data_IF_920800753086
#
_entry.id   IF_920800753086
#
_cell.length_a   1.000
_cell.length_b   1.000
_cell.length_c   1.000
_cell.angle_alpha   90.00
_cell.angle_beta   90.00
_cell.angle_gamma   90.00
#
_symmetry.space_group_name_H-M   'P 1'
#
loop_
_entity.id
_entity.type
_entity.pdbx_description
1 polymer ?
#
# COMPACT_ATOMS: atom_id res chain seq x y z
N UNK A 1 -17.84 6.84 -29.05
CA UNK A 1 -16.10 6.51 -29.61
C UNK A 1 -15.49 7.79 -29.20
N UNK A 2 -14.02 7.55 -29.49
CA UNK A 2 -12.63 8.86 -29.08
C UNK A 2 -13.27 9.81 -30.21
N UNK A 3 -12.83 11.18 -30.74
CA UNK A 3 -13.20 12.00 -31.67
C UNK A 3 -12.03 12.76 -31.57
N UNK A 4 -11.49 13.55 -32.78
CA UNK A 4 -10.40 14.55 -33.31
C UNK A 4 -11.44 15.69 -32.25
N UNK A 5 -10.40 16.34 -31.23
CA UNK A 5 -11.26 17.27 -30.50
C UNK A 5 -11.57 17.16 -29.07
N UNK A 6 -11.30 15.58 -28.63
CA UNK A 6 -11.39 15.04 -27.04
C UNK A 6 -10.23 15.66 -26.03
N UNK A 7 -10.65 16.18 -25.18
CA UNK A 7 -9.26 16.64 -24.02
C UNK A 7 -8.53 15.36 -23.50
N UNK A 8 -7.23 15.45 -23.75
CA UNK A 8 -6.46 14.57 -23.00
C UNK A 8 -5.51 15.26 -21.77
N UNK A 9 -5.69 14.81 -20.90
CA UNK A 9 -5.52 15.35 -19.45
C UNK A 9 -3.91 14.79 -18.93
N UNK A 10 -3.25 15.55 -18.95
CA UNK A 10 -1.61 14.76 -18.39
C UNK A 10 -1.81 14.74 -16.55
N UNK A 11 -1.78 13.68 -16.40
CA UNK A 11 -1.87 13.90 -14.67
C UNK A 11 0.05 13.69 -14.01
N UNK A 12 0.60 13.76 -14.69
CA UNK A 12 2.23 14.60 -14.00
C UNK A 12 3.11 12.94 -13.34
N UNK A 13 2.43 11.56 -13.42
CA UNK A 13 2.40 11.02 -12.42
C UNK A 13 2.79 9.67 -13.36
N UNK A 14 3.68 8.65 -13.20
CA UNK A 14 3.39 7.34 -13.92
C UNK A 14 2.29 6.77 -13.50
N UNK A 15 2.13 5.07 -14.23
CA UNK A 15 1.33 4.35 -13.47
C UNK A 15 1.93 3.83 -12.27
N UNK A 16 1.07 4.05 -11.12
CA UNK A 16 1.48 3.73 -10.27
C UNK A 16 0.39 3.14 -9.27
N UNK A 17 0.49 2.60 -8.45
CA UNK A 17 -0.66 1.87 -7.33
C UNK A 17 -0.66 2.22 -6.16
N UNK A 18 -1.46 1.91 -5.40
CA UNK A 18 -1.88 2.37 -3.85
C UNK A 18 -1.25 1.07 -3.05
N UNK A 19 -0.40 0.91 -2.02
CA UNK A 19 -0.31 -0.08 -1.51
C UNK A 19 -0.62 0.53 0.33
N UNK A 20 -1.08 -0.69 0.96
CA UNK A 20 -2.15 -0.34 2.19
C UNK A 20 -2.91 -1.27 2.81
N UNK A 21 -3.50 -1.50 3.96
CA UNK A 21 -4.28 -2.01 4.56
C UNK A 21 -5.90 -2.28 3.38
N UNK A 22 -6.07 -3.45 3.41
CA UNK A 22 -7.22 -3.99 2.30
C UNK A 22 -6.98 -4.31 1.13
N UNK A 23 -5.67 -4.89 1.05
CA UNK A 23 -5.53 -6.02 -0.26
C UNK A 23 -5.68 -7.07 -0.09
N UNK A 24 -5.83 -7.40 1.23
CA UNK A 24 -5.89 -9.16 1.73
C UNK A 24 -7.64 -9.43 0.99
N UNK A 25 -8.18 -10.25 0.68
CA UNK A 25 -8.98 -10.90 0.16
C UNK A 25 -9.73 -9.83 -1.14
N UNK A 26 -9.24 -9.33 -1.68
CA UNK A 26 -9.48 -8.04 -2.80
C UNK A 26 -9.33 -8.79 -4.09
N UNK A 27 -10.18 -8.79 -4.99
CA UNK A 27 -9.74 -8.98 -6.32
C UNK A 27 -9.88 -7.51 -7.26
N UNK A 28 -8.51 -7.48 -7.93
CA UNK A 28 -8.28 -6.16 -8.65
C UNK A 28 -8.30 -6.40 -10.22
N UNK A 29 -8.71 -5.63 -11.23
CA UNK A 29 -8.01 -5.84 -12.53
C UNK A 29 -6.62 -5.32 -13.30
N UNK A 30 -6.08 -5.11 -14.35
CA UNK A 30 -5.15 -4.86 -14.48
C UNK A 30 -4.08 -3.64 -14.37
N UNK A 31 -5.32 -2.44 -13.51
CA UNK A 31 -4.73 -0.89 -13.05
C UNK A 31 -5.27 -0.61 -11.96
N UNK A 32 -5.38 -1.87 -11.01
CA UNK A 32 -5.54 -2.13 -10.00
C UNK A 32 -6.88 -1.14 -9.26
N UNK A 33 -8.12 -1.80 -9.86
CA UNK A 33 -9.68 -1.30 -9.92
C UNK A 33 -10.65 -2.34 -9.58
N UNK A 34 -10.96 -2.81 -7.49
CA UNK A 34 -11.86 -3.46 -7.05
C UNK A 34 -13.02 -3.56 -7.93
N UNK A 35 -12.59 -4.92 -8.46
CA UNK A 35 -14.58 -5.79 -9.25
C UNK A 35 -15.40 -6.02 -8.36
N UNK A 36 -15.28 -5.99 -6.80
CA UNK A 36 -16.84 -6.02 -6.14
C UNK A 36 -17.01 -4.47 -6.08
N UNK A 37 -16.01 -3.95 -5.77
CA UNK A 37 -16.85 -2.42 -5.47
C UNK A 37 -17.32 -1.75 -6.87
N UNK A 38 -17.05 -1.81 -8.34
CA UNK A 38 -17.41 -1.26 -9.39
C UNK A 38 -18.47 -2.38 -9.73
N UNK A 39 -18.99 -3.61 -8.89
CA UNK A 39 -20.25 -4.57 -9.03
C UNK A 39 -21.15 -3.61 -7.83
N UNK A 40 -20.91 -3.54 -6.54
CA UNK A 40 -21.35 -2.53 -6.21
C UNK A 40 -22.03 -1.19 -6.28
N UNK A 41 -21.20 -0.69 -7.19
CA UNK A 41 -21.34 0.80 -7.29
C UNK A 41 -22.23 0.83 -8.49
N UNK A 42 -22.05 0.13 -9.65
CA UNK A 42 -23.28 -0.38 -11.24
C UNK A 42 -24.28 -0.81 -11.15
N UNK A 43 -24.58 -1.52 -9.70
CA UNK A 43 -25.27 -2.56 -10.19
C UNK A 43 -25.58 -3.58 -11.35
N UNK A 44 -24.22 -3.55 -11.93
CA UNK A 44 -24.06 -4.26 -13.10
C UNK A 44 -23.37 -5.44 -13.36
N UNK A 45 -23.51 -6.15 -14.05
CA UNK A 45 -22.65 -7.49 -14.24
C UNK A 45 -21.16 -6.72 -15.44
N UNK A 46 -21.56 -6.02 -16.29
CA UNK A 46 -20.28 -5.42 -17.30
C UNK A 46 -19.76 -3.95 -16.27
N UNK A 47 -18.49 -3.67 -16.65
CA UNK A 47 -17.74 -2.90 -15.98
C UNK A 47 -18.09 -1.50 -17.65
N UNK A 48 -18.28 -0.42 -16.97
CA UNK A 48 -18.75 0.54 -17.68
C UNK A 48 -17.52 1.61 -17.98
N UNK A 49 -17.11 1.96 -19.40
CA UNK A 49 -15.93 2.63 -20.02
C UNK A 49 -15.80 3.97 -18.98
N UNK A 50 -14.43 4.48 -18.49
CA UNK A 50 -14.30 5.05 -17.90
C UNK A 50 -14.93 5.53 -16.11
N UNK A 51 -14.99 4.34 -15.80
CA UNK A 51 -15.24 4.33 -14.30
C UNK A 51 -14.25 4.21 -13.51
N UNK A 52 -13.83 5.54 -12.31
CA UNK A 52 -12.55 5.79 -11.89
C UNK A 52 -13.28 5.36 -10.46
N UNK A 53 -12.50 4.06 -9.36
CA UNK A 53 -13.06 3.77 -7.95
C UNK A 53 -11.82 3.52 -7.26
N UNK A 54 -11.58 3.64 -6.03
CA UNK A 54 -10.13 4.16 -5.19
C UNK A 54 -9.86 2.86 -5.23
N UNK A 55 -8.99 2.32 -5.55
CA UNK A 55 -8.58 0.72 -5.28
C UNK A 55 -8.26 0.72 -3.82
N UNK A 56 -8.32 1.21 -2.59
CA UNK A 56 -8.62 0.48 -1.21
C UNK A 56 -9.96 1.53 -0.80
N UNK A 57 -10.66 1.03 -0.29
CA UNK A 57 -11.69 1.90 0.38
C UNK A 57 -11.66 2.60 1.58
N UNK A 58 -12.09 3.70 1.38
CA UNK A 58 -11.97 4.88 2.23
C UNK A 58 -13.04 5.06 3.74
N UNK A 59 -13.75 3.90 3.59
CA UNK A 59 -15.09 4.33 4.83
C UNK A 59 -14.42 3.08 5.66
N UNK A 60 -13.59 2.13 5.45
CA UNK A 60 -13.40 1.10 6.28
C UNK A 60 -12.27 1.56 7.24
N UNK A 61 -12.33 1.15 8.63
CA UNK A 61 -11.78 1.88 9.74
C UNK A 61 -11.03 0.87 9.86
N UNK A 62 -9.57 1.39 10.50
CA UNK A 62 -8.92 -0.03 10.75
C UNK A 62 -8.17 0.51 12.28
N UNK A 63 -7.92 -0.98 12.80
CA UNK A 63 -7.27 -0.85 14.20
C UNK A 63 -5.37 -0.45 13.93
N UNK A 64 -5.20 0.71 14.22
CA UNK A 64 -3.98 0.70 14.36
C UNK A 64 -2.53 1.05 15.84
N UNK A 65 -2.19 -0.15 15.55
CA UNK A 65 -1.14 0.13 16.65
C UNK A 65 0.49 0.81 16.00
N UNK A 66 0.73 1.74 17.10
CA UNK A 66 2.24 2.37 16.85
C UNK A 66 3.19 1.19 17.80
N UNK A 67 4.04 1.31 16.73
CA UNK A 67 5.34 0.63 17.26
C UNK A 67 5.98 1.08 18.38
N UNK A 68 6.19 0.30 19.62
CA UNK A 68 6.47 1.34 20.75
C UNK A 68 7.77 1.78 20.78
N UNK A 69 8.53 1.26 19.93
CA UNK A 69 10.20 1.70 19.64
C UNK A 69 10.21 3.30 19.38
N UNK A 70 8.78 3.43 18.47
CA UNK A 70 9.02 5.16 17.88
C UNK A 70 8.10 6.05 18.83
N UNK A 71 8.70 7.05 19.15
CA UNK A 71 8.23 8.51 19.55
C UNK A 71 8.65 9.40 19.16
N UNK A 72 7.93 10.75 19.21
CA UNK A 72 8.34 12.09 18.90
C UNK A 72 10.09 12.66 19.70
N UNK A 73 10.44 12.54 18.22
CA UNK A 73 11.52 12.81 18.66
C UNK A 73 12.81 11.57 18.06
N UNK A 74 12.44 10.44 17.26
CA UNK A 74 12.89 9.51 17.14
C UNK A 74 13.28 9.72 15.30
N UNK A 75 14.72 9.27 14.67
CA UNK A 75 15.24 9.18 13.77
C UNK A 75 14.72 8.28 12.75
N UNK A 76 13.82 8.05 11.55
CA UNK A 76 13.12 7.04 11.14
C UNK A 76 14.04 7.06 9.41
N UNK A 77 14.03 6.23 8.67
CA UNK A 77 14.30 6.05 7.65
C UNK A 77 13.53 5.34 6.77
N UNK A 78 13.42 5.15 5.10
CA UNK A 78 12.48 4.02 4.22
C UNK A 78 12.95 2.94 4.74
N UNK A 79 11.89 2.37 4.64
CA UNK A 79 11.48 1.13 5.16
C UNK A 79 11.06 0.46 6.55
N UNK A 80 11.28 1.54 7.44
CA UNK A 80 11.42 1.47 8.64
C UNK A 80 9.50 0.96 9.36
N UNK A 81 9.56 0.36 10.06
CA UNK A 81 8.06 -0.37 10.53
C UNK A 81 7.65 0.89 11.26
N UNK A 82 6.75 1.27 11.14
CA UNK A 82 6.00 2.01 12.45
C UNK A 82 4.90 1.97 12.86
N UNK A 83 4.23 0.98 12.63
CA UNK A 83 2.57 0.67 13.36
C UNK A 83 2.55 -0.77 12.12
N UNK A 84 1.48 -1.23 13.10
CA UNK A 84 1.16 -2.57 12.67
C UNK A 84 -0.52 -2.04 12.52
N UNK A 85 -1.32 -3.06 11.64
CA UNK A 85 -2.35 -3.07 11.21
C UNK A 85 -2.63 -4.23 11.11
N UNK A 86 -4.33 -5.09 11.89
CA UNK A 86 -4.56 -6.22 11.82
C UNK A 86 -5.58 -6.51 10.72
N UNK A 87 -5.33 -6.80 9.78
CA UNK A 87 -6.01 -6.54 8.35
C UNK A 87 -6.78 -7.84 8.07
N UNK A 88 -6.52 -9.03 8.85
CA UNK A 88 -7.32 -10.24 9.03
C UNK A 88 -6.85 -11.31 10.26
N UNK A 89 -7.46 -12.46 10.65
CA UNK A 89 -7.08 -13.13 11.91
C UNK A 89 -5.83 -14.00 11.38
N UNK A 90 -5.06 -13.72 10.45
CA UNK A 90 -3.63 -14.40 10.01
C UNK A 90 -2.31 -13.14 9.77
N UNK A 91 -3.21 -12.35 9.33
CA UNK A 91 -1.77 -11.73 8.30
C UNK A 91 -2.08 -10.04 9.57
N UNK A 92 -1.36 -9.66 9.86
CA UNK A 92 -0.06 -8.66 10.61
C UNK A 92 0.17 -7.92 9.45
N UNK A 93 -0.59 -6.63 8.99
CA UNK A 93 -0.07 -5.61 8.12
C UNK A 93 0.63 -4.37 8.35
N UNK A 94 2.03 -4.82 8.24
CA UNK A 94 3.17 -3.76 8.67
C UNK A 94 2.86 -2.53 8.19
N UNK A 95 2.45 -1.47 8.40
CA UNK A 95 2.50 0.12 8.41
C UNK A 95 4.18 0.44 7.90
N UNK A 96 5.20 1.26 6.65
CA UNK A 96 6.49 1.44 6.67
C UNK A 96 6.54 2.38 6.30
N UNK A 97 7.75 2.86 6.71
CA UNK A 97 8.14 4.54 5.91
C UNK A 97 8.01 4.32 4.39
N UNK A 98 7.70 5.01 3.93
CA UNK A 98 7.91 5.09 2.67
C UNK A 98 9.04 4.76 2.12
N UNK A 99 10.09 4.46 0.72
CA UNK A 99 11.20 4.15 0.78
C UNK A 99 11.86 5.33 0.30
N UNK A 100 11.75 6.83 0.49
CA UNK A 100 12.10 8.15 -0.19
C UNK A 100 12.26 9.07 1.25
N UNK A 101 11.56 8.84 1.96
CA UNK A 101 11.23 9.10 2.98
C UNK A 101 11.70 9.06 3.93
N UNK A 102 12.78 10.06 4.88
CA UNK A 102 13.78 9.82 6.26
C UNK A 102 13.70 11.50 7.18
N UNK A 103 13.63 11.40 8.42
CA UNK A 103 13.53 12.49 8.71
C UNK A 103 13.31 11.92 10.28
N UNK A 104 13.01 12.81 11.27
CA UNK A 104 12.71 12.82 12.62
C UNK A 104 11.16 12.69 12.93
N UNK A 105 10.73 11.61 13.88
CA UNK A 105 9.40 11.81 13.89
C UNK A 105 8.81 13.26 15.09
N UNK A 106 8.14 14.23 14.47
CA UNK A 106 7.26 14.97 14.93
C UNK A 106 5.60 14.70 15.72
N UNK A 107 5.14 13.34 14.97
CA UNK A 107 3.41 13.08 15.61
C UNK A 107 3.50 11.83 15.26
N UNK A 108 3.12 10.51 15.78
CA UNK A 108 2.64 9.41 15.71
C UNK A 108 1.16 9.56 16.45
N UNK A 109 -0.11 8.82 15.89
CA UNK A 109 -1.18 8.54 16.06
C UNK A 109 -1.30 7.59 17.26
N UNK A 110 -1.81 7.69 18.28
CA UNK A 110 -2.19 6.82 19.52
C UNK A 110 -2.75 5.27 18.57
N UNK A 111 -2.68 4.65 19.51
CA UNK A 111 -3.52 3.21 18.88
C UNK A 111 -5.02 3.92 19.41
N UNK A 112 -5.58 3.22 17.92
CA UNK A 112 -7.02 3.75 17.38
C UNK A 112 -7.69 3.12 16.38
N UNK A 113 -8.97 3.42 16.32
CA UNK A 113 -9.37 3.18 14.63
C UNK A 113 -9.24 4.17 13.65
N UNK A 114 -8.64 4.04 12.62
CA UNK A 114 -8.83 5.11 11.82
C UNK A 114 -8.73 4.84 10.40
N UNK A 115 -9.28 5.58 9.29
CA UNK A 115 -9.42 5.20 7.92
C UNK A 115 -8.01 5.30 6.79
N UNK A 116 -7.92 5.42 6.31
CA UNK A 116 -6.52 5.06 5.49
C UNK A 116 -6.36 6.46 4.66
N UNK A 117 -6.82 7.37 4.68
CA UNK A 117 -6.84 8.54 4.75
C UNK A 117 -5.91 9.89 5.35
N UNK A 118 -6.19 9.02 7.24
CA UNK A 118 -6.04 9.76 8.17
C UNK A 118 -4.38 9.50 8.31
N UNK A 119 -3.69 10.73 8.79
CA UNK A 119 -2.45 11.01 8.88
C UNK A 119 -2.22 10.50 10.37
N UNK A 120 -0.92 9.44 10.20
CA UNK A 120 -0.67 8.33 10.95
C UNK A 120 0.21 9.03 11.75
N UNK A 121 1.44 9.38 10.62
CA UNK A 121 2.82 9.92 11.24
C UNK A 121 3.08 11.21 10.80
N UNK A 122 3.35 11.99 11.30
CA UNK A 122 4.03 12.97 10.78
C UNK A 122 5.97 13.28 10.95
N UNK A 123 6.47 13.55 9.96
CA UNK A 123 8.18 13.45 9.75
C UNK A 123 8.65 14.66 9.36
N UNK A 124 9.29 15.58 10.05
CA UNK A 124 10.57 17.02 9.70
C UNK A 124 11.96 16.41 9.25
N UNK A 125 12.06 16.55 7.88
CA UNK A 125 13.60 16.44 7.39
C UNK A 125 13.74 18.35 7.14
N UNK A 126 14.67 18.75 7.39
CA UNK A 126 15.25 20.34 6.92
C UNK A 126 14.46 21.10 7.04
N UNK A 127 13.44 21.31 8.35
CA UNK A 127 12.01 21.97 8.49
C UNK A 127 10.96 21.68 7.14
N UNK A 128 10.90 20.49 6.74
CA UNK A 128 10.29 20.17 5.63
C UNK A 128 9.12 18.84 6.61
N UNK A 129 7.67 19.36 6.62
CA UNK A 129 6.91 18.73 7.29
C UNK A 129 6.32 17.62 6.40
N UNK A 130 6.58 16.13 6.28
CA UNK A 130 6.15 15.33 5.75
C UNK A 130 4.91 14.60 6.36
N UNK A 131 3.74 14.50 5.37
CA UNK A 131 2.69 13.89 6.20
C UNK A 131 2.41 12.80 5.81
N UNK A 132 2.45 11.27 6.08
CA UNK A 132 2.15 9.58 5.93
C UNK A 132 1.03 9.61 6.92
N UNK A 133 0.37 9.24 5.47
CA UNK A 133 -1.08 7.94 5.96
C UNK A 133 -0.64 6.92 6.06
N UNK A 134 -1.57 5.35 5.62
CA UNK A 134 -1.60 3.79 6.23
C UNK A 134 -0.93 3.86 4.56
N UNK A 135 -1.49 4.63 3.12
CA UNK A 135 -1.28 4.11 2.20
C UNK A 135 -0.25 5.20 1.11
N UNK A 136 0.48 4.05 0.72
CA UNK A 136 2.02 4.88 -0.17
C UNK A 136 1.18 4.68 -1.73
N UNK A 137 1.52 5.08 -2.56
CA UNK A 137 1.79 5.38 -3.62
C UNK A 137 3.04 4.82 -4.60
N UNK A 138 3.21 3.38 -5.22
CA UNK A 138 4.53 3.23 -5.64
C UNK A 138 4.07 3.29 -7.20
N UNK A 139 5.34 3.65 -8.42
CA UNK A 139 5.25 3.35 -9.61
C UNK A 139 5.40 1.95 -9.84
N UNK A 140 4.68 1.58 -10.73
CA UNK A 140 4.65 -0.23 -10.92
C UNK A 140 5.58 -0.93 -11.82
N UNK A 141 6.25 0.68 -12.72
CA UNK A 141 7.38 0.06 -13.42
C UNK A 141 8.98 0.12 -12.29
N UNK A 142 9.15 1.16 -11.51
CA UNK A 142 10.15 0.76 -10.30
C UNK A 142 10.25 -0.06 -9.08
N UNK A 143 11.58 -0.49 -9.47
CA UNK A 143 11.88 -2.06 -8.82
C UNK A 143 12.32 -1.40 -7.18
N UNK A 144 11.08 -1.83 -6.46
CA UNK A 144 11.35 -1.27 -4.96
C UNK A 144 12.88 -1.72 -4.29
N UNK A 145 13.38 -0.81 -3.79
CA UNK A 145 14.70 -0.67 -2.97
C UNK A 145 14.72 -1.59 -1.68
N UNK A 146 15.60 -2.54 -1.72
CA UNK A 146 15.90 -3.46 -0.64
C UNK A 146 17.53 -2.76 0.18
N UNK A 147 17.68 -3.44 1.37
CA UNK A 147 18.95 -3.35 1.73
C UNK A 147 20.44 -4.33 1.27
N UNK A 148 19.89 -5.39 0.97
CA UNK A 148 20.38 -6.27 0.02
C UNK A 148 20.02 -7.44 -0.35
N UNK A 149 20.97 -8.08 -1.64
CA UNK A 149 20.29 -9.47 -1.63
C UNK A 149 21.08 -10.62 -1.48
N UNK A 150 20.04 -11.28 -0.91
CA UNK A 150 20.32 -12.43 -0.56
C UNK A 150 20.26 -14.16 -0.91
N UNK A 151 21.51 -14.65 -1.31
CA UNK A 151 21.35 -16.12 -1.84
C UNK A 151 19.77 -17.00 -1.44
N UNK A 152 19.16 -17.60 -1.94
CA UNK A 152 18.18 -18.38 -1.37
C UNK A 152 18.80 -19.72 -1.25
N UNK A 153 18.64 -19.91 0.45
CA UNK A 153 19.24 -21.01 0.67
C UNK A 153 17.38 -22.20 1.34
N UNK A 154 17.12 -21.76 1.18
CA UNK A 154 15.43 -22.06 1.69
C UNK A 154 14.66 -22.56 0.97
N UNK A 155 14.04 -23.57 0.24
CA UNK A 155 12.92 -24.45 -0.62
C UNK A 155 11.42 -23.65 -0.35
N UNK A 156 11.27 -23.77 -1.34
CA UNK A 156 10.07 -23.54 -1.73
C UNK A 156 8.85 -24.73 -2.10
N UNK A 157 8.21 -24.84 -0.93
CA UNK A 157 7.50 -26.42 -1.05
C UNK A 157 6.59 -26.33 -1.67
N UNK A 158 6.28 -26.69 -2.73
CA UNK A 158 4.97 -26.96 -3.82
C UNK A 158 4.35 -27.79 -3.34
N UNK A 159 4.52 -29.29 -2.73
CA UNK A 159 3.51 -30.21 -2.06
C UNK A 159 3.64 -31.09 -3.44
N UNK A 160 4.11 -31.06 -4.42
CA UNK A 160 4.11 -32.07 -5.68
C UNK A 160 5.56 -32.73 -5.76
N UNK A 161 6.07 -34.27 -5.41
CA UNK A 161 6.90 -35.06 -5.15
C UNK A 161 8.01 -34.46 -6.41
N UNK A 162 7.23 -34.01 -7.75
CA UNK A 162 7.71 -34.25 -9.03
C UNK A 162 8.66 -33.28 -8.64
N UNK A 163 8.45 -31.59 -8.56
CA UNK A 163 8.54 -30.69 -8.70
C UNK A 163 9.49 -30.31 -7.30
N UNK A 164 9.16 -31.22 -6.08
CA UNK A 164 10.36 -30.84 -4.97
C UNK A 164 11.05 -31.69 -4.88
N UNK A 165 11.22 -32.64 -5.54
CA UNK A 165 12.31 -33.91 -5.90
C UNK A 165 13.81 -33.42 -6.79
N UNK A 166 12.77 -33.33 -8.36
CA UNK A 166 13.36 -32.96 -9.36
C UNK A 166 13.80 -32.18 -10.13
N UNK A 167 13.19 -31.13 -9.51
CA UNK A 167 13.23 -29.46 -9.91
C UNK A 167 12.72 -28.43 -8.37
N UNK A 168 13.82 -28.94 -7.72
CA UNK A 168 13.49 -27.94 -6.63
C UNK A 168 13.56 -26.74 -6.49
#
# INVERSE_FOLDING_TARGET
GVCVGDPVLRTGKPLSVELGPGIMGNIFDGIQRPLKDITDLTKSIYIPRGINVTALSRDIKWEFLPDKSIRAGSHVTGGDIYGIVTENSLIKHKIMVPPRSCGTVTYIAPPGNYDISDVVMELDFEGVKEKLTMVQVWPVRQIRPAAEKLPANYPLLTGQRVLDALFP
#
